data_IF_096415431366
#
_entry.id   IF_096415431366
#
_cell.length_a   1.000
_cell.length_b   1.000
_cell.length_c   1.000
_cell.angle_alpha   90.00
_cell.angle_beta   90.00
_cell.angle_gamma   90.00
#
_symmetry.space_group_name_H-M   'P 1'
#
loop_
_entity.id
_entity.type
_entity.pdbx_description
1 polymer ?
#
# COMPACT_ATOMS: atom_id res chain seq x y z
N UNK A 1 -4.30 -23.24 -15.77
CA UNK A 1 -2.66 -23.59 -15.08
C UNK A 1 -1.96 -24.88 -15.02
N UNK A 2 -0.34 -25.36 -14.75
CA UNK A 2 -0.06 -26.07 -14.84
C UNK A 2 -0.90 -27.02 -13.74
N UNK A 3 -1.11 -28.39 -14.07
CA UNK A 3 -1.18 -29.32 -12.94
C UNK A 3 -0.04 -29.73 -12.00
N UNK A 4 1.12 -29.75 -12.56
CA UNK A 4 2.29 -29.71 -11.79
C UNK A 4 3.58 -28.96 -12.23
N UNK A 5 3.56 -27.98 -11.35
CA UNK A 5 4.48 -26.56 -11.72
C UNK A 5 5.91 -26.56 -11.83
N UNK A 6 6.57 -26.53 -12.05
CA UNK A 6 8.34 -26.42 -12.17
C UNK A 6 8.38 -25.65 -10.72
N UNK A 7 9.53 -25.93 -9.92
CA UNK A 7 10.28 -25.43 -8.68
C UNK A 7 10.22 -24.05 -9.09
N UNK A 8 9.91 -23.03 -8.35
CA UNK A 8 10.27 -21.68 -8.62
C UNK A 8 11.81 -21.13 -8.60
N UNK A 9 12.65 -21.93 -7.70
CA UNK A 9 13.75 -21.78 -8.24
C UNK A 9 14.46 -21.84 -9.77
N UNK A 10 13.90 -23.09 -9.86
CA UNK A 10 14.32 -23.21 -11.71
C UNK A 10 13.53 -22.36 -12.53
N UNK A 11 13.02 -21.50 -11.83
CA UNK A 11 11.66 -20.81 -13.19
C UNK A 11 12.06 -19.61 -13.43
N UNK A 12 12.38 -19.49 -14.83
CA UNK A 12 13.12 -18.45 -15.69
C UNK A 12 12.18 -17.03 -15.44
N UNK A 13 12.45 -16.14 -14.61
CA UNK A 13 12.36 -15.08 -14.76
C UNK A 13 12.27 -14.23 -15.39
N UNK A 14 11.20 -13.20 -15.89
CA UNK A 14 10.73 -12.94 -16.80
C UNK A 14 11.76 -11.34 -17.15
N UNK A 15 11.51 -10.47 -18.37
CA UNK A 15 12.30 -9.07 -18.25
C UNK A 15 11.94 -7.99 -17.05
N UNK A 16 10.95 -8.29 -16.40
CA UNK A 16 10.18 -7.19 -15.41
C UNK A 16 10.26 -8.01 -13.97
N UNK A 17 10.16 -9.41 -13.84
CA UNK A 17 9.77 -9.77 -12.31
C UNK A 17 11.63 -10.00 -12.35
N UNK A 18 12.35 -9.87 -11.08
CA UNK A 18 13.76 -10.09 -10.59
C UNK A 18 13.80 -11.57 -9.67
N UNK A 19 14.41 -12.43 -9.60
CA UNK A 19 14.10 -13.41 -8.63
C UNK A 19 13.94 -13.06 -7.17
N UNK A 20 14.87 -11.88 -7.06
CA UNK A 20 14.81 -11.42 -5.54
C UNK A 20 13.76 -10.90 -4.90
N UNK A 21 12.70 -10.13 -6.24
CA UNK A 21 11.32 -9.89 -6.15
C UNK A 21 10.29 -10.95 -5.77
N UNK A 22 10.79 -11.97 -6.46
CA UNK A 22 10.29 -13.09 -6.33
C UNK A 22 10.15 -13.96 -4.71
N UNK A 23 11.08 -14.20 -4.51
CA UNK A 23 11.69 -14.50 -2.77
C UNK A 23 10.85 -13.53 -2.00
N UNK A 24 11.16 -12.47 -2.07
CA UNK A 24 10.48 -11.39 -1.38
C UNK A 24 8.77 -11.63 -1.03
N UNK A 25 8.38 -11.56 -2.13
CA UNK A 25 6.86 -11.92 -2.23
C UNK A 25 6.29 -13.17 -1.66
N UNK A 26 7.31 -14.51 -2.06
CA UNK A 26 7.21 -15.70 -1.42
C UNK A 26 7.35 -15.71 0.33
N UNK A 27 8.49 -14.97 0.39
CA UNK A 27 8.67 -14.95 1.76
C UNK A 27 7.42 -14.25 2.97
N UNK A 28 6.88 -13.30 2.16
CA UNK A 28 5.84 -12.55 3.18
C UNK A 28 4.33 -12.74 2.89
N UNK A 29 4.31 -14.65 2.34
CA UNK A 29 3.34 -14.96 2.66
C UNK A 29 3.68 -16.13 3.89
N UNK A 30 2.37 -15.56 4.66
CA UNK A 30 2.62 -16.80 6.16
C UNK A 30 2.64 -18.30 6.30
N UNK A 31 3.78 -18.57 6.82
CA UNK A 31 3.87 -20.12 7.23
C UNK A 31 2.37 -20.75 7.26
N UNK A 32 2.21 -21.91 6.29
CA UNK A 32 0.91 -22.62 6.22
C UNK A 32 0.16 -22.29 5.38
N UNK A 33 -0.13 -20.67 4.84
CA UNK A 33 -1.13 -20.79 3.88
C UNK A 33 -0.80 -21.16 2.58
N UNK A 34 -0.02 -21.87 2.15
CA UNK A 34 0.66 -22.77 0.64
C UNK A 34 1.26 -23.79 1.35
N UNK A 35 0.83 -24.83 0.65
CA UNK A 35 1.52 -25.70 0.05
C UNK A 35 2.60 -25.66 -0.82
N UNK A 36 3.72 -26.72 -0.59
CA UNK A 36 4.69 -26.26 -1.38
C UNK A 36 4.46 -26.36 -2.90
N UNK A 37 3.75 -27.22 -3.91
CA UNK A 37 3.46 -26.95 -5.28
C UNK A 37 2.42 -25.81 -5.19
N UNK A 38 2.12 -25.07 -4.29
CA UNK A 38 0.83 -23.83 -4.25
C UNK A 38 1.88 -22.67 -4.61
N UNK A 39 2.85 -22.69 -3.68
CA UNK A 39 3.95 -21.34 -4.07
C UNK A 39 4.81 -21.29 -5.46
N UNK A 40 5.01 -23.03 -5.77
CA UNK A 40 5.45 -23.11 -7.23
C UNK A 40 4.61 -22.21 -7.97
N UNK A 41 3.43 -22.88 -7.98
CA UNK A 41 1.95 -22.33 -9.00
C UNK A 41 2.07 -20.92 -9.24
N UNK A 42 2.02 -20.44 -7.96
CA UNK A 42 2.04 -18.84 -7.54
C UNK A 42 3.16 -18.13 -8.15
N UNK A 43 4.43 -18.31 -7.93
CA UNK A 43 5.69 -18.07 -8.56
C UNK A 43 5.67 -18.40 -10.41
N UNK A 44 4.85 -19.35 -11.17
CA UNK A 44 4.52 -19.51 -12.26
C UNK A 44 3.36 -18.57 -12.41
N UNK A 45 2.76 -18.26 -12.25
CA UNK A 45 1.32 -17.71 -12.39
C UNK A 45 1.66 -15.89 -12.59
N UNK A 46 2.75 -15.45 -11.35
CA UNK A 46 3.40 -13.87 -11.40
C UNK A 46 4.37 -13.86 -12.48
N UNK A 47 5.18 -14.63 -12.74
CA UNK A 47 6.36 -14.45 -13.69
C UNK A 47 5.76 -14.60 -14.99
N UNK A 48 4.31 -15.36 -14.91
CA UNK A 48 3.82 -15.60 -16.52
C UNK A 48 3.18 -14.05 -16.72
N UNK A 49 2.54 -13.35 -16.00
CA UNK A 49 1.39 -12.41 -15.93
C UNK A 49 2.29 -11.40 -15.46
N UNK A 50 3.80 -11.20 -15.88
CA UNK A 50 4.67 -10.22 -15.11
C UNK A 50 4.31 -8.75 -15.22
N UNK A 51 3.68 -8.62 -16.55
CA UNK A 51 2.95 -7.39 -17.26
C UNK A 51 1.65 -6.81 -16.55
N UNK A 52 1.11 -7.51 -16.15
CA UNK A 52 0.42 -7.17 -15.21
C UNK A 52 -0.11 -6.56 -14.17
N UNK A 53 1.10 -6.64 -13.27
CA UNK A 53 1.70 -5.73 -12.08
C UNK A 53 2.11 -4.35 -12.58
N UNK A 54 1.72 -3.29 -11.88
CA UNK A 54 2.98 -2.23 -11.40
C UNK A 54 3.97 -2.16 -11.14
N UNK A 55 5.53 -2.05 -11.12
CA UNK A 55 6.43 -2.39 -10.89
C UNK A 55 7.18 -1.06 -10.24
N UNK A 56 6.35 -0.24 -11.24
CA UNK A 56 7.27 1.12 -11.11
C UNK A 56 5.63 2.25 -10.76
N UNK A 57 5.83 3.15 -9.91
CA UNK A 57 4.95 4.15 -9.66
C UNK A 57 4.19 4.50 -10.77
N UNK A 58 4.88 4.53 -11.56
CA UNK A 58 4.30 5.30 -13.12
C UNK A 58 3.50 4.34 -13.96
N UNK A 59 3.70 3.12 -13.55
CA UNK A 59 2.99 2.08 -13.95
C UNK A 59 1.61 1.67 -13.24
N UNK A 60 1.48 2.02 -11.77
CA UNK A 60 0.55 2.55 -11.04
C UNK A 60 -0.91 3.31 -11.72
N UNK A 61 -1.97 2.27 -11.77
CA UNK A 61 -3.32 3.09 -12.40
C UNK A 61 -3.14 4.41 -11.55
N UNK A 62 -2.88 5.71 -12.39
CA UNK A 62 -3.41 6.90 -12.27
C UNK A 62 -4.64 7.28 -13.01
N UNK A 63 -5.49 8.46 -12.49
CA UNK A 63 -6.58 8.94 -12.79
C UNK A 63 -5.70 10.22 -13.46
N UNK A 64 -6.45 10.12 -14.91
CA UNK A 64 -6.19 11.13 -15.95
C UNK A 64 -6.71 12.28 -15.48
N UNK A 65 -6.17 13.40 -15.24
CA UNK A 65 -6.61 14.72 -14.92
C UNK A 65 -7.48 15.15 -15.68
N UNK A 66 -7.70 14.96 -16.86
CA UNK A 66 -8.78 15.27 -18.35
C UNK A 66 -10.09 14.54 -17.94
N UNK A 67 -10.08 13.56 -17.19
CA UNK A 67 -11.47 13.02 -16.68
C UNK A 67 -11.97 12.56 -15.42
N UNK A 68 -10.94 12.90 -14.62
CA UNK A 68 -11.02 12.82 -12.93
C UNK A 68 -10.05 14.13 -12.39
N UNK A 69 -10.86 15.51 -12.27
CA UNK A 69 -10.49 16.94 -11.91
C UNK A 69 -9.85 16.36 -10.25
N UNK A 70 -8.93 17.18 -10.26
CA UNK A 70 -8.33 17.49 -8.36
C UNK A 70 -9.51 17.18 -7.33
N UNK A 71 -9.68 16.10 -6.48
CA UNK A 71 -10.55 16.34 -5.56
C UNK A 71 -10.35 17.56 -4.75
N UNK A 72 -11.50 18.51 -4.75
CA UNK A 72 -11.85 19.32 -3.48
C UNK A 72 -12.28 19.21 -2.07
N UNK A 73 -11.31 18.99 -1.37
CA UNK A 73 -11.74 18.53 0.26
C UNK A 73 -12.43 19.77 0.85
N UNK A 74 -13.86 19.06 1.04
CA UNK A 74 -14.91 20.40 1.49
C UNK A 74 -14.01 20.71 3.13
N UNK A 75 -13.92 21.94 2.84
CA UNK A 75 -13.44 22.20 4.17
C UNK A 75 -14.96 23.23 5.00
N UNK A 76 -14.67 23.22 6.51
CA UNK A 76 -15.54 24.08 7.17
C UNK A 76 -15.43 25.04 7.57
N UNK A 77 -15.47 26.36 7.98
CA UNK A 77 -14.76 27.85 8.71
C UNK A 77 -14.65 26.92 9.96
N UNK A 78 -13.54 27.86 10.30
CA UNK A 78 -12.47 27.30 11.37
C UNK A 78 -13.24 28.25 12.70
N UNK A 79 -14.75 28.13 13.50
CA UNK A 79 -14.96 28.61 14.27
C UNK A 79 -14.31 28.61 15.36
N UNK A 80 -13.35 29.53 15.63
CA UNK A 80 -12.07 29.87 16.89
C UNK A 80 -13.24 29.64 18.32
N UNK A 81 -12.48 28.28 19.09
CA UNK A 81 -13.42 27.81 20.06
C UNK A 81 -13.17 29.15 21.44
N UNK A 82 -13.96 29.94 21.47
CA UNK A 82 -13.85 31.28 22.15
C UNK A 82 -14.14 30.60 24.05
N UNK A 83 -13.16 30.35 24.47
CA UNK A 83 -13.37 29.83 26.25
C UNK A 83 -13.25 31.15 26.53
N UNK A 84 -14.45 31.77 27.73
CA UNK A 84 -14.03 32.89 28.37
C UNK A 84 -12.84 32.71 29.05
N UNK A 85 -12.09 33.95 29.28
CA UNK A 85 -11.07 33.71 29.94
C UNK A 85 -11.47 33.56 31.72
N UNK A 86 -10.63 32.70 32.34
CA UNK A 86 -10.92 32.33 33.83
C UNK A 86 -10.51 33.82 34.31
N UNK A 87 -12.05 33.86 35.30
CA UNK A 87 -11.89 34.95 35.77
C UNK A 87 -10.54 34.50 36.89
N UNK A 88 -9.95 35.64 37.56
CA UNK A 88 -8.86 35.47 38.61
C UNK A 88 -9.75 35.88 39.90
N UNK A 89 -9.90 34.67 40.88
CA UNK A 89 -9.94 35.20 42.53
C UNK A 89 -9.39 36.01 42.84
N UNK A 90 -11.20 36.53 43.58
CA UNK A 90 -10.94 38.19 44.23
C UNK A 90 -9.67 38.03 45.27
N UNK A 91 -9.16 37.09 45.67
CA UNK A 91 -8.43 36.47 47.04
C UNK A 91 -6.91 37.10 46.47
N UNK A 92 -6.67 37.37 44.89
CA UNK A 92 -5.41 37.64 44.38
C UNK A 92 -5.32 38.41 43.42
N UNK A 93 -6.25 39.65 43.50
CA UNK A 93 -6.65 40.46 42.93
C UNK A 93 -5.59 41.33 42.83
N UNK A 94 -5.23 41.99 44.22
CA UNK A 94 -4.53 43.00 44.60
C UNK A 94 -2.55 42.50 44.15
N UNK A 95 -2.26 41.12 43.97
CA UNK A 95 -1.12 40.88 43.45
C UNK A 95 -1.14 40.22 42.34
N UNK A 96 -2.00 40.81 41.49
CA UNK A 96 -1.45 40.96 40.23
C UNK A 96 -1.07 42.14 39.64
#
# INVERSE_FOLDING_TARGET
LPSNPVPYQRLKCGERVTREQLEEMLLKIEPGVLLLKERDLIAFVVVMCEKAFAWEQVERGSFSREYFPDYVIPTIEHTPWQCPPIKIPYAILDEV
#
